data_IF_851785924054
#
_entry.id   IF_851785924054
#
_cell.length_a   1.000
_cell.length_b   1.000
_cell.length_c   1.000
_cell.angle_alpha   90.00
_cell.angle_beta   90.00
_cell.angle_gamma   90.00
#
_symmetry.space_group_name_H-M   'P 1'
#
loop_
_entity.id
_entity.type
_entity.pdbx_description
1 polymer ?
#
# COMPACT_ATOMS: atom_id res chain seq x y z
N UNK A 1 -34.96 -0.90 23.70
CA UNK A 1 -33.32 -1.58 24.33
C UNK A 1 -32.77 -1.21 22.49
N UNK A 2 -32.21 -0.39 22.85
CA UNK A 2 -31.32 -0.15 21.45
C UNK A 2 -29.91 -0.31 21.75
N UNK A 3 -29.20 -1.22 21.06
CA UNK A 3 -27.85 -1.83 21.25
C UNK A 3 -26.96 -0.73 20.38
N UNK A 4 -26.04 -0.69 21.86
CA UNK A 4 -25.34 0.53 21.27
C UNK A 4 -24.20 0.38 20.56
N UNK A 5 -24.08 1.26 19.05
CA UNK A 5 -22.98 0.97 18.24
C UNK A 5 -22.13 0.90 18.64
N UNK A 6 -20.95 0.22 17.91
CA UNK A 6 -19.67 0.23 18.13
C UNK A 6 -19.07 1.41 17.69
N UNK A 7 -18.64 2.17 18.98
CA UNK A 7 -17.69 3.08 18.89
C UNK A 7 -16.07 2.70 18.66
N UNK A 8 -16.10 1.83 17.68
CA UNK A 8 -14.36 1.78 17.42
C UNK A 8 -13.33 3.09 17.92
N UNK A 9 -12.40 3.11 18.48
CA UNK A 9 -11.36 4.22 18.64
C UNK A 9 -11.36 4.72 16.98
N UNK A 10 -10.93 6.27 16.79
CA UNK A 10 -10.41 6.14 15.41
C UNK A 10 -8.71 5.47 15.36
N UNK A 11 -8.29 5.03 16.19
CA UNK A 11 -7.26 4.54 15.92
C UNK A 11 -7.55 2.73 15.48
N UNK A 12 -8.39 2.13 16.19
CA UNK A 12 -9.11 0.63 15.66
C UNK A 12 -9.60 0.77 14.03
N UNK A 13 -10.25 2.25 13.74
CA UNK A 13 -10.78 2.23 12.13
C UNK A 13 -9.87 2.68 11.53
N UNK A 14 -8.25 2.91 11.92
CA UNK A 14 -7.35 3.43 10.92
C UNK A 14 -6.71 2.16 10.79
N UNK A 15 -6.79 1.19 11.92
CA UNK A 15 -5.61 -0.17 12.05
C UNK A 15 -6.82 -1.22 10.87
N UNK A 16 -8.07 -1.10 10.70
CA UNK A 16 -9.14 -2.08 10.10
C UNK A 16 -8.95 -1.07 8.77
N UNK A 17 -8.57 -0.31 8.37
CA UNK A 17 -8.74 0.30 7.16
C UNK A 17 -7.60 0.28 6.29
N UNK A 18 -6.35 -0.01 7.33
CA UNK A 18 -4.81 -0.24 6.91
C UNK A 18 -4.57 -1.46 6.21
N UNK A 19 -5.66 -2.78 6.84
CA UNK A 19 -5.77 -3.86 6.55
C UNK A 19 -6.38 -4.34 5.86
N UNK A 20 -7.39 -3.57 4.90
CA UNK A 20 -7.87 -3.56 4.27
C UNK A 20 -7.54 -2.79 2.74
N UNK A 21 -6.95 -1.80 2.93
CA UNK A 21 -6.12 -1.08 1.98
C UNK A 21 -5.09 -2.33 0.61
N UNK A 22 -5.84 -2.21 -0.56
CA UNK A 22 -5.04 -2.67 -1.56
C UNK A 22 -4.44 -1.73 -2.79
N UNK A 23 -3.55 -2.06 -3.20
CA UNK A 23 -3.12 -1.25 -4.27
C UNK A 23 -3.83 -1.52 -5.74
N UNK A 24 -4.55 -2.06 -5.94
CA UNK A 24 -5.30 -2.90 -7.10
C UNK A 24 -4.43 -2.04 -8.22
N UNK A 25 -5.34 -0.91 -9.44
CA UNK A 25 -4.90 -0.78 -10.69
C UNK A 25 -4.52 0.68 -10.41
N UNK A 26 -4.17 1.46 -8.89
CA UNK A 26 -3.47 2.59 -9.16
C UNK A 26 -2.32 2.44 -8.71
N UNK A 27 -1.63 3.85 -8.84
CA UNK A 27 -0.41 3.96 -8.77
C UNK A 27 0.43 3.33 -7.41
N UNK A 28 1.50 2.83 -6.95
CA UNK A 28 2.03 2.99 -5.54
C UNK A 28 1.60 4.44 -4.89
N UNK A 29 2.47 5.30 -5.92
CA UNK A 29 2.06 6.99 -4.89
C UNK A 29 0.77 7.32 -4.40
N UNK A 30 -0.19 6.93 -4.96
CA UNK A 30 -1.54 7.11 -4.92
C UNK A 30 -1.47 6.33 -3.32
N UNK A 31 -1.91 4.86 -3.52
CA UNK A 31 -1.67 3.56 -2.17
C UNK A 31 -1.18 4.46 -1.48
N UNK A 32 0.27 4.86 -1.43
CA UNK A 32 1.25 5.17 -0.27
C UNK A 32 0.92 6.46 -0.06
N UNK A 33 -0.17 7.21 -0.11
CA UNK A 33 -0.33 8.30 0.10
C UNK A 33 -1.57 7.65 1.10
N UNK A 34 -2.42 7.19 0.80
CA UNK A 34 -3.64 6.47 1.60
C UNK A 34 -2.95 5.93 3.29
N UNK A 35 -2.13 5.08 2.73
CA UNK A 35 -1.39 4.21 3.70
C UNK A 35 -0.66 5.23 4.54
N UNK A 36 0.29 6.06 4.18
CA UNK A 36 1.02 7.19 5.18
C UNK A 36 -0.58 8.10 6.28
N UNK A 37 -1.38 8.06 5.32
CA UNK A 37 -2.74 9.51 6.00
C UNK A 37 -2.98 8.18 7.17
N UNK A 38 -3.47 6.84 6.66
CA UNK A 38 -4.44 5.81 7.90
C UNK A 38 -3.13 5.38 8.64
N UNK A 39 -1.65 5.59 8.59
CA UNK A 39 -0.70 5.13 9.40
C UNK A 39 -0.85 5.58 10.85
N UNK A 40 -0.62 7.33 10.02
CA UNK A 40 -0.12 8.91 11.07
C UNK A 40 -1.73 8.78 12.05
N UNK A 41 -2.85 8.09 12.10
CA UNK A 41 -4.18 8.16 13.03
C UNK A 41 -3.96 6.78 13.41
N UNK A 42 -3.39 5.73 13.35
CA UNK A 42 -3.13 3.97 13.68
C UNK A 42 -1.99 4.73 14.76
N UNK A 43 -2.00 3.32 15.40
CA UNK A 43 -1.11 2.78 16.71
C UNK A 43 -0.08 1.65 16.46
N UNK A 44 -0.29 1.70 14.91
CA UNK A 44 1.14 0.76 14.06
C UNK A 44 2.11 1.11 14.67
N UNK A 45 3.29 -0.24 14.62
CA UNK A 45 4.59 -0.16 14.53
C UNK A 45 5.16 -0.34 13.08
N UNK A 46 6.28 0.18 12.81
CA UNK A 46 7.00 -0.11 11.68
C UNK A 46 6.81 -1.31 11.39
N UNK A 47 7.21 -2.89 11.76
CA UNK A 47 7.01 -4.18 10.91
C UNK A 47 5.19 -4.01 10.96
N UNK A 48 4.61 -3.68 11.17
CA UNK A 48 3.10 -3.71 10.97
C UNK A 48 2.79 -2.97 10.16
N UNK A 49 3.39 -1.51 9.48
CA UNK A 49 2.77 -0.86 8.67
C UNK A 49 3.98 -1.66 7.30
N UNK A 50 5.21 -1.73 7.47
CA UNK A 50 5.78 -2.50 6.82
C UNK A 50 4.85 -3.70 6.11
N UNK A 51 4.27 -4.44 6.70
CA UNK A 51 3.81 -5.91 6.07
C UNK A 51 2.66 -5.54 5.61
N UNK A 52 1.42 -4.52 6.04
CA UNK A 52 0.61 -4.19 5.40
C UNK A 52 0.91 -3.61 3.88
N UNK A 53 1.78 -3.00 3.89
CA UNK A 53 2.38 -1.98 2.88
C UNK A 53 2.82 -3.28 1.85
N UNK A 54 3.27 -4.15 2.31
CA UNK A 54 3.91 -5.28 1.30
C UNK A 54 2.75 -6.32 0.63
N UNK A 55 2.16 -6.69 1.91
CA UNK A 55 0.73 -7.20 1.31
C UNK A 55 -0.18 -6.52 0.86
N UNK A 56 -0.41 -5.03 0.96
CA UNK A 56 -2.00 -4.27 -0.23
C UNK A 56 -1.02 -4.14 -1.43
N UNK A 57 0.37 -4.39 -1.95
CA UNK A 57 0.89 -4.55 -3.35
C UNK A 57 0.81 -5.23 -3.96
N UNK A 58 0.85 -4.95 -5.58
CA UNK A 58 0.17 -5.74 -6.52
C UNK A 58 1.48 -6.86 -7.12
N UNK A 59 0.79 -7.98 -7.41
CA UNK A 59 2.04 -9.12 -7.51
C UNK A 59 3.21 -8.44 -8.28
N UNK A 60 3.02 -7.97 -9.51
CA UNK A 60 4.29 -7.53 -10.27
C UNK A 60 5.37 -6.43 -9.27
N UNK A 61 4.46 -5.87 -8.06
CA UNK A 61 5.93 -4.85 -7.93
C UNK A 61 6.35 -5.88 -6.71
N UNK A 62 5.70 -6.68 -6.08
CA UNK A 62 5.99 -7.72 -5.74
C UNK A 62 6.96 -8.59 -6.00
N UNK A 63 6.88 -9.43 -6.87
CA UNK A 63 7.83 -9.91 -7.88
C UNK A 63 9.09 -9.02 -8.09
N UNK A 64 8.97 -7.82 -8.48
CA UNK A 64 10.56 -6.91 -9.01
C UNK A 64 11.03 -6.82 -7.30
N UNK A 65 10.18 -6.81 -6.67
CA UNK A 65 10.63 -6.46 -4.83
C UNK A 65 11.64 -8.07 -4.67
N UNK A 66 11.13 -9.35 -4.53
CA UNK A 66 12.01 -10.40 -4.12
C UNK A 66 13.16 -9.92 -4.20
N UNK A 67 13.66 -10.09 -5.31
CA UNK A 67 15.29 -10.33 -5.38
C UNK A 67 15.76 -9.06 -4.82
N UNK A 68 15.28 -8.20 -4.04
CA UNK A 68 16.36 -6.57 -3.55
C UNK A 68 16.18 -7.03 -1.96
N UNK A 69 17.50 -6.16 -1.88
CA UNK A 69 17.23 -6.32 -0.09
C UNK A 69 16.32 -5.16 0.56
N UNK A 70 14.92 -5.45 0.65
CA UNK A 70 14.14 -4.66 0.76
C UNK A 70 14.29 -4.00 2.25
N UNK A 71 14.12 -2.10 2.16
CA UNK A 71 14.09 -2.04 3.70
C UNK A 71 13.21 -2.34 4.66
N UNK A 72 13.73 -2.40 5.60
CA UNK A 72 13.06 -2.73 7.00
C UNK A 72 12.08 -1.09 7.29
N UNK A 73 12.15 -0.13 6.82
CA UNK A 73 11.13 0.61 7.35
C UNK A 73 10.37 1.17 6.09
N UNK A 74 9.41 1.88 6.53
CA UNK A 74 7.98 1.73 5.17
C UNK A 74 8.21 3.06 4.46
N UNK A 75 8.70 4.01 4.83
CA UNK A 75 9.58 4.99 3.70
C UNK A 75 10.43 4.55 2.64
N UNK A 76 11.54 4.08 3.45
CA UNK A 76 12.34 3.34 2.14
C UNK A 76 11.32 2.50 1.65
N UNK A 77 10.91 1.25 1.89
CA UNK A 77 9.81 0.50 1.16
C UNK A 77 9.17 1.36 0.26
N UNK A 78 8.35 2.37 0.37
CA UNK A 78 7.50 2.73 -0.27
C UNK A 78 8.41 3.53 -1.51
N UNK A 79 9.73 4.13 -1.48
CA UNK A 79 10.64 4.72 -2.31
C UNK A 79 10.70 3.90 -3.37
N UNK A 80 11.03 2.62 -3.09
CA UNK A 80 11.70 1.27 -4.06
C UNK A 80 10.32 1.00 -4.69
N UNK A 81 9.48 0.89 -4.27
CA UNK A 81 7.88 0.46 -4.52
C UNK A 81 7.65 1.49 -6.21
N UNK A 82 7.81 2.38 -5.30
CA UNK A 82 7.51 3.83 -6.25
C UNK A 82 8.02 3.63 -7.26
N UNK A 83 9.43 3.45 -7.48
CA UNK A 83 10.98 3.83 -8.63
C UNK A 83 10.25 1.93 -9.43
N UNK A 84 10.26 0.97 -8.86
CA UNK A 84 9.12 0.49 -9.71
C UNK A 84 7.99 0.26 -10.17
N UNK A 85 7.29 0.82 -9.80
CA UNK A 85 5.75 0.79 -10.60
C UNK A 85 6.12 1.89 -12.29
N UNK A 86 7.21 3.13 -11.98
CA UNK A 86 6.90 3.97 -13.14
C UNK A 86 7.27 2.75 -14.51
N UNK A 87 8.33 2.09 -14.48
CA UNK A 87 8.46 1.65 -15.57
C UNK A 87 7.49 0.43 -15.73
N UNK A 88 6.59 -0.45 -15.11
CA UNK A 88 5.84 -1.23 -15.29
C UNK A 88 4.30 -0.47 -16.17
N UNK A 89 4.31 0.89 -15.36
CA UNK A 89 3.14 1.54 -16.12
C UNK A 89 3.27 2.25 -17.74
N UNK A 90 4.52 2.17 -17.73
CA UNK A 90 4.89 3.09 -19.01
C UNK A 90 4.81 1.77 -19.96
N UNK A 91 4.90 0.35 -19.66
CA UNK A 91 5.03 -0.82 -20.16
C UNK A 91 3.41 -0.51 -20.35
N UNK A 92 2.64 -0.97 -19.53
CA UNK A 92 1.24 -0.87 -19.40
C UNK A 92 0.16 0.23 -20.63
N UNK A 93 1.11 1.18 -20.56
CA UNK A 93 0.61 2.28 -21.52
C UNK A 93 0.73 1.81 -22.63
N UNK A 94 1.95 1.51 -23.46
CA UNK A 94 2.27 1.56 -24.58
C UNK A 94 1.99 0.03 -25.23
N UNK A 95 1.96 -0.99 -23.99
CA UNK A 95 1.01 -2.18 -24.49
C UNK A 95 -0.98 -1.92 -25.13
N UNK A 96 -1.31 -1.03 -24.00
CA UNK A 96 -2.64 -0.34 -25.02
C UNK A 96 -2.59 0.14 -26.34
N UNK A 97 -1.41 0.82 -26.36
CA UNK A 97 -1.46 2.02 -27.66
C UNK A 97 -1.50 0.70 -28.96
N UNK A 98 -0.75 -0.13 -28.67
CA UNK A 98 0.00 -1.10 -30.04
C UNK A 98 -1.65 -2.07 -30.01
N UNK A 99 -2.82 -2.03 -29.62
CA UNK A 99 -4.15 -2.53 -29.34
C UNK A 99 -4.96 -2.00 -30.20
N UNK A 100 -4.94 -0.06 -30.38
CA UNK A 100 -5.81 0.49 -31.06
C UNK A 100 -5.53 0.47 -32.47
#
# INVERSE_FOLDING_TARGET
>A
MSRIFDHSSPATEASRRLLQMRQHNRPVVDYAIEVRTAAADSRWNTPALHDAFMTGLTDPIKDQLAPLEVPWDLESLIAVSIRIDNPLRERERERWRTRD
#
